data_IF_947327042550
#
_entry.id   IF_947327042550
#
_cell.length_a   1.000
_cell.length_b   1.000
_cell.length_c   1.000
_cell.angle_alpha   90.00
_cell.angle_beta   90.00
_cell.angle_gamma   90.00
#
_symmetry.space_group_name_H-M   'P 1'
#
loop_
_entity.id
_entity.type
_entity.pdbx_description
1 polymer ?
#
# COMPACT_ATOMS: atom_id res chain seq x y z
N UNK A 1 7.40 27.12 7.97
CA UNK A 1 6.30 26.78 6.82
C UNK A 1 5.47 25.74 7.67
N UNK A 2 4.04 25.70 7.57
CA UNK A 2 3.12 24.99 8.82
C UNK A 2 3.85 23.78 8.50
N UNK A 3 3.58 23.01 7.20
CA UNK A 3 4.13 21.68 6.80
C UNK A 3 5.46 20.66 7.54
N UNK A 4 5.92 21.64 7.72
CA UNK A 4 7.39 21.09 8.39
C UNK A 4 7.19 20.29 10.20
N UNK A 5 6.00 20.97 10.42
CA UNK A 5 5.69 20.81 11.68
C UNK A 5 4.59 18.80 11.52
N UNK A 6 4.22 18.69 10.80
CA UNK A 6 3.72 17.41 10.40
C UNK A 6 4.91 16.18 10.75
N UNK A 7 4.57 15.57 11.87
CA UNK A 7 5.42 14.63 12.30
C UNK A 7 5.07 13.39 11.82
N UNK A 8 4.12 12.94 11.58
CA UNK A 8 3.74 11.65 10.56
C UNK A 8 2.79 11.60 9.46
N UNK A 9 2.96 10.69 8.89
CA UNK A 9 1.47 10.15 8.19
C UNK A 9 1.57 9.07 7.58
N UNK A 10 0.00 8.96 8.23
CA UNK A 10 -0.62 7.46 7.99
C UNK A 10 -1.81 7.28 7.10
N UNK A 11 -1.54 6.52 6.27
CA UNK A 11 -2.21 5.88 5.35
C UNK A 11 -3.59 4.73 5.59
N UNK A 12 -4.52 4.94 5.39
CA UNK A 12 -5.38 3.74 6.62
C UNK A 12 -6.18 3.24 5.46
N UNK A 13 -5.50 2.35 4.75
CA UNK A 13 -6.01 1.46 4.11
C UNK A 13 -7.10 1.91 2.61
N UNK A 14 -7.02 1.00 1.40
CA UNK A 14 -8.13 1.45 0.60
C UNK A 14 -7.38 1.79 -0.36
N UNK A 15 -5.99 1.75 -0.62
CA UNK A 15 -5.06 2.36 -1.33
C UNK A 15 -5.05 1.51 -2.80
N UNK A 16 -5.58 0.52 -3.12
CA UNK A 16 -5.57 0.20 -4.30
C UNK A 16 -7.33 0.23 -4.28
N UNK A 17 -8.15 0.66 -4.96
CA UNK A 17 -9.68 0.15 -5.67
C UNK A 17 -9.69 -1.00 -6.09
N UNK A 18 -11.69 -1.33 -5.82
CA UNK A 18 -11.83 -2.53 -5.82
C UNK A 18 -11.69 -1.92 -7.78
N UNK A 19 -11.27 -1.17 -8.42
CA UNK A 19 -11.58 -1.67 -9.67
C UNK A 19 -9.64 -2.10 -10.08
N UNK A 20 -9.37 -1.63 -9.40
CA UNK A 20 -7.75 -2.09 -10.07
C UNK A 20 -7.53 -4.14 -9.74
N UNK A 21 -8.45 -4.38 -9.03
CA UNK A 21 -8.57 -6.11 -9.16
C UNK A 21 -9.51 -6.49 -10.19
N UNK A 22 -8.47 -6.90 -10.82
CA UNK A 22 -8.63 -7.19 -12.40
C UNK A 22 -9.83 -8.91 -12.69
N UNK A 23 -10.95 -8.20 -12.51
CA UNK A 23 -12.03 -9.10 -12.55
C UNK A 23 -12.33 -9.86 -13.71
N UNK A 24 -11.87 -9.44 -14.86
CA UNK A 24 -11.88 -9.50 -16.38
C UNK A 24 -10.75 -11.31 -16.23
N UNK A 25 -9.53 -10.94 -15.55
CA UNK A 25 -8.98 -12.23 -15.49
C UNK A 25 -9.28 -13.08 -14.77
N UNK A 26 -10.52 -13.27 -13.74
CA UNK A 26 -11.19 -14.52 -13.54
C UNK A 26 -12.22 -15.27 -14.13
N UNK A 27 -12.94 -14.48 -15.26
CA UNK A 27 -13.53 -15.47 -16.16
C UNK A 27 -13.11 -15.80 -17.74
N UNK A 28 -11.69 -15.82 -17.88
CA UNK A 28 -11.20 -16.11 -19.38
C UNK A 28 -9.99 -17.29 -18.79
N UNK A 29 -9.97 -18.31 -19.81
CA UNK A 29 -9.34 -19.51 -19.58
C UNK A 29 -7.35 -18.71 -19.04
N UNK A 30 -6.93 -19.30 -18.03
CA UNK A 30 -5.66 -18.94 -17.75
C UNK A 30 -4.77 -18.85 -18.53
N UNK A 31 -4.74 -19.60 -19.68
CA UNK A 31 -3.77 -19.00 -20.52
C UNK A 31 -3.66 -18.02 -21.80
N UNK A 32 -4.86 -17.49 -22.00
CA UNK A 32 -5.38 -16.45 -22.77
C UNK A 32 -4.83 -15.26 -21.76
N UNK A 33 -5.03 -15.11 -20.25
CA UNK A 33 -4.71 -13.75 -19.92
C UNK A 33 -3.05 -13.81 -19.67
N UNK A 34 -2.00 -14.74 -20.10
CA UNK A 34 -0.95 -14.86 -19.91
C UNK A 34 0.25 -13.47 -20.26
N UNK A 35 -0.64 -12.48 -21.40
CA UNK A 35 -0.37 -11.48 -21.70
C UNK A 35 -0.52 -9.85 -21.32
N UNK A 36 -1.46 -9.69 -20.23
CA UNK A 36 -2.36 -9.05 -19.74
C UNK A 36 -1.88 -8.32 -18.12
N UNK A 37 -0.92 -7.03 -18.72
CA UNK A 37 -0.90 -6.39 -17.60
C UNK A 37 -1.88 -6.57 -16.84
N UNK A 38 -2.03 -6.93 -15.23
CA UNK A 38 -2.86 -6.82 -14.31
C UNK A 38 -3.23 -5.23 -14.08
N UNK A 39 -4.33 -4.32 -13.96
CA UNK A 39 -4.87 -3.29 -13.76
C UNK A 39 -3.65 -2.94 -12.16
N UNK A 40 -3.51 -3.76 -11.35
CA UNK A 40 -3.34 -3.82 -9.84
C UNK A 40 -1.91 -3.92 -10.16
N UNK A 41 -1.27 -4.28 -10.79
CA UNK A 41 0.60 -4.25 -11.25
C UNK A 41 0.86 -3.08 -11.29
N UNK A 42 0.05 -1.46 -12.17
CA UNK A 42 0.62 -0.71 -12.43
C UNK A 42 0.15 -0.16 -11.11
N UNK A 43 -1.10 0.16 -11.01
CA UNK A 43 -1.59 0.80 -9.20
C UNK A 43 -0.55 0.47 -8.11
N UNK A 44 0.15 -0.40 -8.19
CA UNK A 44 0.85 -1.28 -6.73
C UNK A 44 2.07 -0.41 -7.43
N UNK A 45 2.67 0.13 -8.95
CA UNK A 45 3.54 0.51 -8.88
C UNK A 45 3.73 2.28 -9.03
N UNK A 46 2.47 2.70 -9.23
CA UNK A 46 2.10 4.50 -8.44
C UNK A 46 2.38 4.59 -7.34
N UNK A 47 1.41 3.31 -6.92
CA UNK A 47 1.32 3.50 -5.14
C UNK A 47 3.29 3.61 -4.86
N UNK A 48 3.48 2.65 -5.37
CA UNK A 48 5.09 3.01 -4.52
C UNK A 48 5.83 3.81 -5.36
N UNK A 49 5.87 4.86 -6.21
CA UNK A 49 6.22 6.29 -6.47
C UNK A 49 5.85 7.08 -5.55
N UNK A 50 4.49 7.59 -5.32
CA UNK A 50 3.50 8.29 -4.34
C UNK A 50 4.20 7.88 -2.98
N UNK A 51 4.25 6.78 -2.52
CA UNK A 51 5.07 6.42 -1.05
C UNK A 51 6.61 6.69 -0.98
N UNK A 52 7.11 6.61 -2.33
CA UNK A 52 8.47 7.13 -2.42
C UNK A 52 8.55 8.39 -2.34
N UNK A 53 8.10 9.50 -3.04
CA UNK A 53 7.91 11.25 -2.51
C UNK A 53 7.50 10.84 -1.33
N UNK A 54 6.64 10.44 0.11
CA UNK A 54 6.64 10.94 0.84
C UNK A 54 7.38 10.00 1.70
N UNK A 55 7.96 9.39 1.63
CA UNK A 55 9.10 8.48 2.22
C UNK A 55 10.54 9.30 2.58
N UNK A 56 10.84 10.17 1.30
CA UNK A 56 11.93 11.18 1.22
C UNK A 56 11.92 12.12 2.51
N UNK A 57 10.43 12.66 2.74
CA UNK A 57 10.35 13.71 3.44
C UNK A 57 9.82 13.68 4.71
N UNK A 58 8.73 12.60 5.09
CA UNK A 58 8.40 12.35 6.54
C UNK A 58 8.31 11.13 6.54
N UNK A 59 8.16 10.43 7.83
CA UNK A 59 7.56 9.15 8.39
C UNK A 59 6.03 8.59 7.75
N UNK A 60 5.84 7.85 7.28
CA UNK A 60 4.25 7.22 6.73
C UNK A 60 4.40 5.76 7.31
N UNK A 61 2.95 5.38 7.69
CA UNK A 61 2.92 4.62 8.38
C UNK A 61 1.56 4.05 7.46
N UNK A 62 1.59 2.84 6.59
CA UNK A 62 0.62 2.21 5.94
C UNK A 62 -0.06 1.21 6.31
N UNK A 63 -1.32 1.41 6.10
CA UNK A 63 -2.08 -0.30 7.00
C UNK A 63 -3.08 -0.34 6.00
N UNK A 64 -3.04 -1.96 5.57
CA UNK A 64 -4.49 -2.32 4.32
C UNK A 64 -5.34 -1.88 4.78
N UNK A 65 -6.48 -2.02 3.95
CA UNK A 65 -7.83 -1.99 3.59
C UNK A 65 -8.64 -3.47 2.79
N UNK A 66 -9.56 -3.14 2.66
CA UNK A 66 -10.54 -4.12 2.10
C UNK A 66 -9.86 -4.66 0.47
N UNK A 67 -9.37 -3.75 0.24
CA UNK A 67 -9.08 -4.55 -1.46
C UNK A 67 -7.67 -4.19 -1.78
N UNK A 68 -7.26 -4.22 -0.50
CA UNK A 68 -5.68 -4.09 -0.78
C UNK A 68 -4.74 -5.72 -0.70
N UNK A 69 -4.25 -6.33 -1.13
CA UNK A 69 -3.57 -7.62 -1.42
C UNK A 69 -2.59 -7.82 -0.06
N UNK A 70 -3.74 -8.42 0.83
CA UNK A 70 -3.69 -9.19 1.96
C UNK A 70 -4.61 -9.86 2.53
N UNK A 71 -4.83 -10.41 4.11
CA UNK A 71 -5.88 -11.18 4.33
C UNK A 71 -7.17 -10.17 4.41
N UNK A 72 -8.04 -10.80 4.18
CA UNK A 72 -9.51 -10.14 4.50
C UNK A 72 -9.93 -10.04 5.90
N UNK A 73 -9.57 -11.41 6.70
CA UNK A 73 -9.73 -11.87 7.99
C UNK A 73 -8.90 -10.35 9.08
N UNK A 74 -9.63 -10.39 10.17
CA UNK A 74 -8.88 -9.62 11.16
C UNK A 74 -7.96 -10.71 11.95
N UNK A 75 -6.86 -9.84 12.22
CA UNK A 75 -6.08 -8.76 11.79
C UNK A 75 -5.59 -8.87 10.59
N UNK A 76 -5.29 -7.97 10.05
CA UNK A 76 -4.93 -8.17 8.44
C UNK A 76 -3.68 -7.63 8.68
N UNK A 77 -2.82 -8.74 8.06
CA UNK A 77 -1.44 -8.46 7.99
C UNK A 77 -1.04 -7.58 7.20
N UNK A 78 0.34 -6.75 7.53
CA UNK A 78 0.84 -5.59 6.81
C UNK A 78 1.48 -5.84 5.25
N UNK A 79 0.97 -4.87 4.74
CA UNK A 79 1.68 -5.13 2.58
C UNK A 79 3.11 -5.55 2.85
N UNK A 80 3.12 -6.41 1.56
CA UNK A 80 4.37 -7.60 1.56
C UNK A 80 5.50 -6.40 1.05
N UNK A 81 6.72 -6.32 1.52
CA UNK A 81 7.57 -5.05 0.97
C UNK A 81 8.19 -5.02 -0.40
N UNK A 82 7.86 -6.98 -1.23
CA UNK A 82 8.63 -6.99 -2.30
C UNK A 82 7.25 -5.66 -3.67
N UNK A 83 6.62 -5.65 -2.94
CA UNK A 83 5.38 -4.80 -4.25
C UNK A 83 6.05 -3.25 -3.82
N UNK A 84 7.22 -2.37 -2.88
CA UNK A 84 7.61 -1.63 -2.82
C UNK A 84 9.03 -1.33 -2.64
N UNK A 85 9.81 -1.52 -4.51
CA UNK A 85 10.63 -1.57 -4.41
C UNK A 85 11.56 -0.47 -4.15
N UNK A 86 10.79 0.70 -4.21
CA UNK A 86 11.31 2.28 -4.53
C UNK A 86 11.06 3.00 -2.91
N UNK A 87 9.81 2.68 -2.57
CA UNK A 87 10.03 3.07 -1.53
C UNK A 87 10.19 2.10 -0.03
N UNK A 88 10.55 1.11 -0.17
CA UNK A 88 11.43 0.02 0.96
C UNK A 88 12.91 0.31 0.92
N UNK A 89 13.28 1.43 0.06
CA UNK A 89 14.66 1.52 0.52
C UNK A 89 15.11 2.39 1.73
N UNK A 90 13.61 3.25 1.88
CA UNK A 90 13.87 4.32 3.47
C UNK A 90 13.38 3.43 4.45
N UNK A 91 13.93 4.14 5.60
CA UNK A 91 13.57 3.23 7.06
C UNK A 91 12.10 4.54 7.47
N UNK A 92 11.96 4.83 7.11
CA UNK A 92 10.75 5.96 7.63
C UNK A 92 9.62 5.07 6.85
N UNK A 93 9.44 4.01 5.77
CA UNK A 93 8.42 3.55 5.36
C UNK A 93 8.23 2.65 6.37
N UNK A 94 7.01 2.53 7.16
CA UNK A 94 6.24 1.37 7.85
C UNK A 94 5.38 1.11 7.43
N UNK A 95 5.16 -0.73 7.02
CA UNK A 95 4.06 -1.61 6.68
C UNK A 95 3.80 -1.98 7.67
N UNK A 96 2.13 -1.83 7.97
CA UNK A 96 1.75 -1.57 9.76
C UNK A 96 0.43 -2.83 9.39
N UNK A 97 0.00 -3.41 9.93
CA UNK A 97 -1.05 -4.07 10.38
C UNK A 97 -2.55 -3.05 10.44
N UNK A 98 -3.80 -4.21 10.22
CA UNK A 98 -5.03 -3.33 10.46
C UNK A 98 -6.03 -4.26 11.42
N UNK A 99 -6.20 -4.27 12.49
CA UNK A 99 -6.04 -2.83 13.27
C UNK A 99 -4.66 -2.45 13.45
N UNK A 100 -4.45 -0.98 13.67
CA UNK A 100 -3.16 -0.53 13.96
C UNK A 100 -3.09 -0.01 15.38
N UNK A 101 -2.05 0.16 16.16
CA UNK A 101 -2.05 0.91 17.55
C UNK A 101 -0.73 1.55 17.44
N UNK A 102 -0.57 2.74 17.83
CA UNK A 102 0.81 3.71 17.53
C UNK A 102 1.23 4.20 19.01
N UNK A 103 2.16 4.55 19.35
CA UNK A 103 1.96 6.04 20.09
C UNK A 103 2.96 6.87 19.33
N UNK A 104 2.13 7.95 19.52
CA UNK A 104 3.04 9.46 18.56
C UNK A 104 3.31 10.30 19.33
N UNK A 105 4.36 10.52 19.62
CA UNK A 105 5.01 11.48 20.79
C UNK A 105 4.17 11.99 21.76
N UNK A 106 3.38 10.75 22.22
CA UNK A 106 3.02 10.26 24.03
C UNK A 106 1.43 10.14 23.77
N UNK A 107 0.70 10.40 22.43
CA UNK A 107 -0.15 10.16 22.12
C UNK A 107 -0.87 8.40 21.71
#
# INVERSE_FOLDING_TARGET
SSAALISRVILAGNLLSQNTQSRDSMNKAKYLTKKTQAASVEAVKMLDEILLQLCVSIPVDVMPGEFDPTNYTLPQQPLHRCMFPLSNAYTTLQLVTNPYQANIDGV
#
